data_IF_726244517166
#
_entry.id   IF_726244517166
#
_cell.length_a   1.000
_cell.length_b   1.000
_cell.length_c   1.000
_cell.angle_alpha   90.00
_cell.angle_beta   90.00
_cell.angle_gamma   90.00
#
_symmetry.space_group_name_H-M   'P 1'
#
loop_
_entity.id
_entity.type
_entity.pdbx_description
1 polymer ?
#
# COMPACT_ATOMS: atom_id res chain seq x y z
N UNK A 1 9.87 3.61 -8.18
CA UNK A 1 10.45 2.46 -7.58
C UNK A 1 11.59 1.99 -8.29
N UNK A 2 12.33 2.59 -7.52
CA UNK A 2 14.08 1.97 -8.00
C UNK A 2 14.87 1.08 -7.26
N UNK A 3 14.11 0.68 -6.33
CA UNK A 3 14.97 -0.07 -5.04
C UNK A 3 14.23 -1.73 -5.15
N UNK A 4 12.99 -1.86 -5.85
CA UNK A 4 12.16 -3.15 -5.21
C UNK A 4 12.81 -4.27 -6.17
N UNK A 5 13.81 -3.85 -7.01
CA UNK A 5 14.19 -4.93 -8.20
C UNK A 5 15.41 -5.31 -7.71
N UNK A 6 16.30 -4.60 -6.96
CA UNK A 6 17.19 -4.61 -6.11
C UNK A 6 17.27 -5.27 -4.82
N UNK A 7 16.48 -4.96 -4.18
CA UNK A 7 15.21 -5.67 -2.87
C UNK A 7 15.09 -7.48 -3.11
N UNK A 8 14.44 -7.78 -4.19
CA UNK A 8 14.08 -8.82 -4.57
C UNK A 8 15.04 -9.04 -4.85
N UNK A 9 16.30 -9.35 -5.64
CA UNK A 9 17.13 -9.59 -5.91
C UNK A 9 18.17 -10.55 -5.16
N UNK A 10 18.33 -9.41 -4.02
CA UNK A 10 19.53 -9.72 -3.09
C UNK A 10 18.75 -10.64 -1.97
N UNK A 11 17.57 -10.36 -1.21
CA UNK A 11 16.58 -11.32 -0.77
C UNK A 11 16.00 -12.26 -1.07
N UNK A 12 16.04 -12.72 -2.24
CA UNK A 12 14.81 -13.69 -2.76
C UNK A 12 13.41 -13.17 -1.99
N UNK A 13 12.87 -12.25 -1.79
CA UNK A 13 11.56 -11.96 -0.79
C UNK A 13 10.20 -12.03 -1.71
N UNK A 14 9.05 -12.87 -0.99
CA UNK A 14 7.92 -13.32 -1.80
C UNK A 14 7.31 -11.35 -2.85
N UNK A 15 7.42 -11.19 -4.21
CA UNK A 15 6.58 -9.43 -3.90
C UNK A 15 5.34 -9.98 -4.31
N UNK A 16 4.68 -9.02 -3.33
CA UNK A 16 3.04 -9.22 -3.25
C UNK A 16 3.06 -7.70 -4.08
N UNK A 17 2.08 -8.06 -5.30
CA UNK A 17 1.59 -6.67 -5.77
C UNK A 17 0.25 -6.58 -6.91
N UNK A 18 0.09 -5.59 -7.60
CA UNK A 18 -0.97 -6.01 -8.41
C UNK A 18 -0.35 -6.66 -9.62
N UNK A 19 -1.34 -7.74 -10.83
CA UNK A 19 -0.88 -8.39 -11.58
C UNK A 19 0.15 -7.89 -12.75
N UNK A 20 -0.76 -6.71 -12.88
CA UNK A 20 0.52 -5.91 -13.87
C UNK A 20 1.85 -5.59 -13.46
N UNK A 21 2.03 -4.93 -11.90
CA UNK A 21 3.32 -4.58 -11.40
C UNK A 21 4.00 -6.20 -11.38
N UNK A 22 3.01 -7.64 -10.80
CA UNK A 22 3.90 -8.51 -10.88
C UNK A 22 4.61 -9.31 -12.10
N UNK A 23 4.22 -8.75 -13.51
CA UNK A 23 4.55 -9.30 -14.53
C UNK A 23 5.62 -8.67 -15.13
N UNK A 24 5.58 -7.09 -14.85
CA UNK A 24 6.80 -6.43 -14.69
C UNK A 24 7.95 -6.33 -14.47
N UNK A 25 7.92 -7.34 -13.20
CA UNK A 25 9.15 -7.96 -12.24
C UNK A 25 9.12 -9.32 -13.00
N UNK A 26 8.48 -10.04 -13.23
CA UNK A 26 8.34 -11.48 -14.33
C UNK A 26 9.80 -11.19 -15.59
N UNK A 27 9.35 -10.61 -16.03
CA UNK A 27 10.66 -10.14 -17.33
C UNK A 27 11.33 -9.78 -17.06
N UNK A 28 11.88 -8.54 -15.61
CA UNK A 28 13.06 -8.52 -14.83
C UNK A 28 13.90 -10.07 -14.80
N UNK A 29 13.44 -11.05 -14.37
CA UNK A 29 13.61 -12.37 -13.97
C UNK A 29 13.28 -12.59 -12.31
N UNK A 30 12.06 -12.09 -11.97
CA UNK A 30 12.23 -12.49 -10.76
C UNK A 30 10.55 -12.97 -10.48
N UNK A 31 11.44 -14.45 -9.86
CA UNK A 31 10.21 -15.14 -10.31
C UNK A 31 9.40 -15.68 -8.75
N UNK A 32 10.08 -15.41 -7.68
CA UNK A 32 9.13 -15.53 -6.42
C UNK A 32 8.66 -14.35 -6.33
N UNK A 33 7.34 -14.43 -6.67
CA UNK A 33 5.81 -13.11 -6.55
C UNK A 33 4.87 -14.02 -6.48
N UNK A 34 3.84 -13.08 -5.92
CA UNK A 34 2.24 -13.09 -6.11
C UNK A 34 1.49 -12.09 -6.48
N UNK A 35 0.77 -12.49 -7.55
CA UNK A 35 -0.08 -11.29 -8.14
C UNK A 35 -1.67 -11.30 -6.86
N UNK A 36 -1.92 -9.67 -6.91
CA UNK A 36 -3.03 -9.43 -6.22
C UNK A 36 -3.74 -8.34 -7.26
N UNK A 37 -5.21 -8.74 -6.51
CA UNK A 37 -6.08 -7.30 -7.05
C UNK A 37 -6.48 -6.58 -6.21
N UNK A 38 -7.24 -5.38 -6.07
CA UNK A 38 -7.90 -5.23 -5.14
C UNK A 38 -9.32 -6.27 -4.23
N UNK A 39 -9.30 -6.39 -3.04
CA UNK A 39 -9.93 -7.49 -2.26
C UNK A 39 -9.07 -8.52 -2.18
N UNK A 40 -7.85 -8.57 -2.62
CA UNK A 40 -7.22 -10.03 -2.82
C UNK A 40 -6.32 -10.27 -1.67
N UNK A 41 -6.31 -11.11 -1.16
CA UNK A 41 -5.55 -11.59 -0.18
C UNK A 41 -4.50 -12.47 -0.13
N UNK A 42 -2.90 -12.31 0.17
CA UNK A 42 -1.83 -13.22 0.55
C UNK A 42 -1.69 -13.90 1.97
N UNK A 43 -1.40 -15.22 1.81
CA UNK A 43 -1.32 -15.35 3.32
C UNK A 43 0.18 -16.70 3.25
N UNK A 44 1.54 -16.10 3.83
CA UNK A 44 2.55 -16.62 3.79
C UNK A 44 2.85 -17.03 5.73
N UNK A 45 3.74 -17.88 6.35
CA UNK A 45 4.30 -18.06 7.55
C UNK A 45 3.43 -16.97 8.50
N UNK A 46 2.17 -17.31 8.69
CA UNK A 46 1.60 -16.40 9.94
C UNK A 46 1.56 -14.88 9.40
N UNK A 47 1.93 -14.28 7.93
CA UNK A 47 1.60 -12.93 7.82
C UNK A 47 0.69 -12.91 7.27
N UNK A 48 -0.43 -12.37 7.00
CA UNK A 48 -1.40 -12.18 5.55
C UNK A 48 -1.41 -10.82 4.97
N UNK A 49 -1.68 -10.07 3.91
CA UNK A 49 -1.79 -9.46 3.44
C UNK A 49 -3.02 -9.14 2.64
N UNK A 50 -3.90 -8.31 2.57
CA UNK A 50 -5.30 -7.61 2.00
C UNK A 50 -4.84 -6.53 1.16
N UNK A 51 -5.21 -6.97 0.21
CA UNK A 51 -4.90 -5.49 -0.66
C UNK A 51 -6.56 -4.79 -0.62
N UNK A 52 -6.27 -3.41 -0.54
CA UNK A 52 -7.67 -2.79 -0.28
C UNK A 52 -7.35 -1.31 -1.28
N UNK A 53 -8.69 -1.04 -2.03
CA UNK A 53 -8.95 0.21 -2.57
C UNK A 53 -7.66 1.51 -2.38
N UNK A 54 -7.41 2.32 -3.03
CA UNK A 54 -6.87 3.73 -3.33
C UNK A 54 -7.23 4.12 -4.31
N UNK A 55 -7.72 5.28 -4.33
CA UNK A 55 -7.78 6.50 -5.24
C UNK A 55 -6.54 6.86 -5.70
N UNK A 56 -5.46 6.85 -6.80
CA UNK A 56 -4.56 7.49 -7.35
C UNK A 56 -3.81 6.68 -8.84
N UNK A 57 -3.30 7.00 -9.28
CA UNK A 57 -2.79 6.45 -10.57
C UNK A 57 -1.59 5.60 -10.33
N UNK A 58 -1.52 4.58 -11.51
CA UNK A 58 -0.13 3.37 -11.23
C UNK A 58 0.29 3.33 -12.62
N UNK A 59 1.19 3.83 -12.76
CA UNK A 59 2.13 3.44 -14.04
C UNK A 59 3.77 3.25 -14.05
N UNK A 60 4.55 3.02 -14.73
CA UNK A 60 5.77 2.19 -14.66
C UNK A 60 6.13 3.78 -15.36
N UNK A 61 7.67 3.85 -15.29
CA UNK A 61 8.36 5.60 -15.61
C UNK A 61 8.43 5.10 -16.90
N UNK A 62 8.31 4.23 -17.90
CA UNK A 62 8.20 4.27 -19.20
C UNK A 62 6.54 4.59 -20.01
N UNK A 63 5.94 4.79 -18.67
CA UNK A 63 4.73 4.70 -19.16
C UNK A 63 4.07 3.70 -19.13
N UNK A 64 4.02 2.72 -18.95
CA UNK A 64 3.82 1.56 -18.74
C UNK A 64 2.49 1.51 -17.64
N UNK A 65 1.30 0.59 -17.70
CA UNK A 65 -0.07 0.27 -17.06
C UNK A 65 0.52 -0.41 -16.05
N UNK A 66 0.81 0.07 -14.92
CA UNK A 66 0.95 -0.37 -13.75
C UNK A 66 0.01 -1.26 -12.89
N UNK A 67 -1.11 -1.27 -13.69
CA UNK A 67 -2.71 -1.59 -12.98
C UNK A 67 -3.22 -0.62 -12.20
N UNK A 68 -4.50 -0.86 -10.99
CA UNK A 68 -4.88 0.46 -10.15
C UNK A 68 -3.79 0.17 -9.29
N UNK A 69 -3.60 1.31 -8.09
CA UNK A 69 -2.86 1.92 -7.51
C UNK A 69 -3.48 0.75 -5.99
N UNK A 70 -3.13 0.32 -5.02
CA UNK A 70 -4.07 -0.08 -4.02
C UNK A 70 -2.87 0.02 -2.64
N UNK A 71 -3.76 0.16 -1.65
CA UNK A 71 -3.23 0.16 0.34
C UNK A 71 -3.16 -1.21 0.27
N UNK A 72 -2.72 -1.54 1.66
CA UNK A 72 -2.18 -2.77 2.23
C UNK A 72 -2.39 -3.52 3.26
N UNK A 73 -3.25 -3.80 3.99
CA UNK A 73 -3.47 -4.27 5.21
C UNK A 73 -2.44 -5.28 5.70
N UNK A 74 -1.38 -5.47 6.51
CA UNK A 74 -0.83 -6.32 6.52
C UNK A 74 -0.62 -6.52 8.11
N UNK A 75 -0.97 -8.21 8.06
CA UNK A 75 -1.37 -8.56 9.24
C UNK A 75 -0.57 -9.36 10.25
N UNK A 76 -0.87 -9.85 11.34
CA UNK A 76 -0.36 -11.27 12.11
C UNK A 76 -1.35 -11.80 12.96
N UNK A 77 -1.70 -12.86 13.92
CA UNK A 77 -2.28 -13.16 15.07
C UNK A 77 -2.12 -11.97 16.06
N UNK A 78 -1.09 -11.62 16.06
CA UNK A 78 -0.68 -10.17 17.17
C UNK A 78 -1.21 -8.70 16.85
N UNK A 79 -0.82 -8.60 15.59
CA UNK A 79 -0.73 -7.12 15.16
C UNK A 79 -1.42 -6.99 13.73
N UNK A 80 -1.40 -5.57 13.26
CA UNK A 80 -2.04 -5.71 11.70
C UNK A 80 -1.45 -3.71 11.76
N UNK A 81 -1.23 -3.72 10.33
CA UNK A 81 -0.58 -2.37 10.15
C UNK A 81 -1.42 -2.20 8.82
N UNK A 82 -2.16 -0.83 8.84
CA UNK A 82 -2.45 -0.53 7.48
C UNK A 82 -1.60 0.71 6.63
N UNK A 83 -0.74 0.32 5.53
CA UNK A 83 -0.20 1.23 4.61
C UNK A 83 -1.21 1.56 3.55
N UNK A 84 -1.63 3.27 3.67
CA UNK A 84 -3.08 3.49 2.55
C UNK A 84 -1.75 3.48 1.14
N UNK A 85 -0.80 3.39 1.36
CA UNK A 85 -0.14 4.32 -0.36
C UNK A 85 -0.77 5.84 -0.34
N UNK A 86 -0.13 6.11 -1.55
CA UNK A 86 -0.43 7.18 -2.10
C UNK A 86 -2.45 6.99 -2.39
N UNK A 87 -2.92 8.08 -1.89
CA UNK A 87 -4.37 8.05 -2.30
C UNK A 87 -5.09 9.14 -1.70
N UNK A 88 -6.11 9.41 -2.17
CA UNK A 88 -6.83 10.55 -2.00
C UNK A 88 -7.80 9.71 -0.49
N UNK A 89 -8.24 10.98 0.27
CA UNK A 89 -9.70 10.35 0.74
C UNK A 89 -10.61 9.55 0.01
N UNK A 90 -11.28 8.35 0.65
CA UNK A 90 -12.35 7.77 -0.04
C UNK A 90 -13.58 6.52 1.29
N UNK A 91 -14.68 6.44 1.24
CA UNK A 91 -15.02 5.50 2.05
C UNK A 91 -14.89 4.71 2.29
N UNK A 92 -14.03 3.40 1.19
CA UNK A 92 -14.15 2.56 1.71
C UNK A 92 -12.93 2.16 2.35
N UNK A 93 -12.42 3.16 2.99
CA UNK A 93 -11.37 3.33 4.39
C UNK A 93 -12.16 2.99 5.66
N UNK A 94 -13.79 3.40 5.38
CA UNK A 94 -14.07 2.50 6.64
C UNK A 94 -14.35 1.11 6.50
N UNK A 95 -14.19 0.68 5.61
CA UNK A 95 -14.16 -1.12 5.51
C UNK A 95 -13.02 -1.71 6.11
N UNK A 96 -11.63 -1.11 6.13
CA UNK A 96 -10.17 -1.56 7.03
C UNK A 96 -10.64 -1.96 8.52
N UNK A 97 -11.45 -1.55 9.31
CA UNK A 97 -11.35 -2.42 10.81
C UNK A 97 -12.23 -3.37 10.72
N UNK A 98 -13.02 -3.83 9.66
CA UNK A 98 -13.74 -4.85 9.32
C UNK A 98 -12.98 -6.45 8.75
N UNK A 99 -11.50 -6.10 8.47
CA UNK A 99 -10.76 -6.78 7.97
C UNK A 99 -9.74 -7.34 9.09
N UNK A 100 -9.72 -6.27 10.47
CA UNK A 100 -8.56 -7.27 11.11
C UNK A 100 -9.51 -6.95 12.89
N UNK A 101 -9.33 -7.41 13.39
CA UNK A 101 -9.76 -7.37 14.96
C UNK A 101 -9.23 -6.32 15.52
N UNK A 102 -8.20 -5.72 15.36
CA UNK A 102 -7.68 -4.44 15.91
C UNK A 102 -6.52 -3.89 14.66
N UNK A 103 -6.51 -2.73 14.66
CA UNK A 103 -5.52 -1.97 13.37
C UNK A 103 -4.38 -1.37 14.81
N UNK A 104 -3.09 -1.61 14.61
CA UNK A 104 -2.17 -1.26 15.66
C UNK A 104 -1.48 -0.35 15.04
N UNK A 105 -1.48 0.12 13.95
CA UNK A 105 -1.15 0.96 13.29
C UNK A 105 -1.33 1.48 11.56
N UNK A 106 -1.98 3.02 11.45
CA UNK A 106 -1.81 3.34 10.10
C UNK A 106 -0.75 3.92 9.76
N UNK A 107 -0.14 3.92 8.34
CA UNK A 107 0.17 4.82 7.56
C UNK A 107 -0.47 5.76 6.58
N UNK A 108 -0.53 6.61 6.74
CA UNK A 108 -1.31 7.63 5.42
C UNK A 108 -0.68 8.51 5.13
N UNK A 109 -0.36 8.96 3.66
CA UNK A 109 -0.06 10.06 3.11
C UNK A 109 -0.37 11.64 3.56
N UNK A 110 0.38 12.62 4.20
CA UNK A 110 -0.03 13.89 4.28
C UNK A 110 0.12 14.96 3.38
N UNK A 111 1.12 14.39 2.73
CA UNK A 111 1.41 16.02 1.69
C UNK A 111 0.58 16.63 0.60
N UNK A 112 -0.44 16.52 0.86
CA UNK A 112 -1.17 17.13 -0.10
C UNK A 112 -0.94 16.92 -1.56
N UNK A 113 -1.11 17.81 -2.66
CA UNK A 113 -1.06 17.48 -4.01
C UNK A 113 -1.24 16.74 -4.70
N UNK A 114 -0.83 15.54 -4.48
CA UNK A 114 -0.43 14.07 -5.06
C UNK A 114 -1.36 13.30 -4.43
N UNK A 115 -1.66 13.09 -3.08
CA UNK A 115 -2.27 12.61 -2.20
C UNK A 115 -3.43 13.43 -0.91
N UNK A 116 -3.77 12.63 0.13
CA UNK A 116 -4.31 13.42 0.72
C UNK A 116 -3.51 14.49 1.82
N UNK A 117 -3.85 15.61 2.17
CA UNK A 117 -3.41 16.36 2.86
C UNK A 117 -3.54 16.17 4.36
N UNK A 118 -3.03 16.56 5.48
CA UNK A 118 -3.25 16.41 6.90
C UNK A 118 -4.57 16.78 7.40
N UNK A 119 -5.74 17.39 6.84
CA UNK A 119 -7.11 17.34 7.01
C UNK A 119 -7.73 15.59 6.52
N UNK A 120 -7.23 15.63 5.33
CA UNK A 120 -8.63 14.21 4.89
C UNK A 120 -7.58 13.32 5.75
N UNK A 121 -6.08 13.45 6.03
CA UNK A 121 -5.48 12.25 6.82
C UNK A 121 -6.20 11.69 7.74
N UNK A 122 -6.79 12.89 8.48
CA UNK A 122 -7.03 13.47 9.77
C UNK A 122 -8.74 12.34 10.12
N UNK A 123 -9.89 12.47 8.97
CA UNK A 123 -10.88 12.47 8.58
C UNK A 123 -10.14 10.78 8.27
N UNK A 124 -9.77 10.56 7.55
CA UNK A 124 -8.93 8.76 7.24
C UNK A 124 -8.63 8.00 8.49
N UNK A 125 -8.11 8.55 9.39
CA UNK A 125 -8.02 8.05 10.90
C UNK A 125 -9.12 7.71 11.70
N UNK A 126 -9.80 8.67 11.57
CA UNK A 126 -11.34 8.07 12.36
C UNK A 126 -12.23 6.95 11.46
N UNK A 127 -11.78 6.88 9.98
CA UNK A 127 -12.51 6.01 8.95
C UNK A 127 -12.08 4.73 9.53
N UNK A 128 -10.59 4.60 9.47
CA UNK A 128 -9.84 3.38 10.30
C UNK A 128 -9.57 2.65 11.14
N UNK A 129 -10.48 3.51 12.26
CA UNK A 129 -10.72 3.51 13.45
C UNK A 129 -9.01 2.94 13.98
N UNK A 130 -8.11 3.88 14.36
CA UNK A 130 -6.82 3.74 14.36
C UNK A 130 -6.39 4.73 15.25
N UNK A 131 -6.03 4.47 16.93
CA UNK A 131 -5.41 5.15 17.78
C UNK A 131 -4.22 5.80 17.40
N UNK A 132 -3.48 5.16 16.05
CA UNK A 132 -1.54 5.41 16.33
C UNK A 132 -1.70 5.76 14.59
N UNK A 133 -1.32 7.04 13.88
CA UNK A 133 -1.34 7.37 13.03
C UNK A 133 0.13 7.49 12.82
N UNK A 134 0.82 7.13 11.47
CA UNK A 134 2.01 7.81 11.31
C UNK A 134 1.80 8.80 9.66
N UNK A 135 2.31 9.57 9.98
CA UNK A 135 2.69 10.23 8.68
C UNK A 135 3.53 10.10 7.43
N UNK A 136 2.79 10.12 6.33
CA UNK A 136 4.55 10.13 5.55
C UNK A 136 4.29 10.52 4.23
N UNK A 137 4.74 10.28 3.32
CA UNK A 137 4.83 11.36 1.70
C UNK A 137 4.23 12.57 2.05
N UNK A 138 5.28 12.96 2.96
CA UNK A 138 5.56 14.84 3.08
C UNK A 138 7.46 15.32 3.45
N UNK A 139 7.49 16.54 2.91
CA UNK A 139 8.57 16.92 2.88
C UNK A 139 9.86 16.20 2.20
N UNK A 140 9.65 15.56 1.32
CA UNK A 140 10.31 15.11 0.63
C UNK A 140 10.85 15.43 -0.98
N UNK A 141 10.16 16.25 -1.37
CA UNK A 141 10.71 16.80 -2.64
C UNK A 141 9.80 18.63 -2.87
N UNK A 142 9.87 19.38 -3.34
CA UNK A 142 9.66 20.90 -3.45
C UNK A 142 7.63 20.79 -3.69
N UNK A 143 7.19 19.81 -4.28
CA UNK A 143 5.64 19.93 -4.53
C UNK A 143 5.17 19.74 -2.99
N UNK A 144 5.82 18.78 -2.30
CA UNK A 144 5.28 18.52 -1.16
C UNK A 144 5.77 18.52 0.56
N UNK A 145 6.35 19.79 0.22
CA UNK A 145 7.71 20.65 1.41
C UNK A 145 6.79 20.80 2.17
#
# INVERSE_FOLDING_TARGET
MLDAERILNRTKATLVAAYEVTNWYAEKGIENRFAVNHGGTFSQNGVGIKSVNAIHSSSFPDGVYGGNPMGFLIHTDKQACYVAGDTALHMDMKLIPEFVPKLDLAILPIGDVFTMGVKDAAIAAEYVQCDRVLGCHYDTFPPIA
#
